data_IF_000189548780
#
_entry.id   IF_000189548780
#
_cell.length_a   1.000
_cell.length_b   1.000
_cell.length_c   1.000
_cell.angle_alpha   90.00
_cell.angle_beta   90.00
_cell.angle_gamma   90.00
#
_symmetry.space_group_name_H-M   'P 1'
#
loop_
_entity.id
_entity.type
_entity.pdbx_description
1 polymer ?
#
# COMPACT_ATOMS: atom_id res chain seq x y z
N UNK A 1 -3.42 16.77 10.57
CA UNK A 1 -2.69 15.86 9.83
C UNK A 1 -1.19 15.49 10.20
N UNK A 2 -1.57 13.99 11.07
CA UNK A 2 -0.21 13.79 11.18
C UNK A 2 0.71 13.03 10.21
N UNK A 3 1.82 12.92 10.18
CA UNK A 3 2.84 12.54 9.66
C UNK A 3 4.08 11.42 9.82
N UNK A 4 3.76 9.89 9.88
CA UNK A 4 4.96 9.15 10.61
C UNK A 4 5.42 8.35 9.31
N UNK A 5 6.33 9.05 9.36
CA UNK A 5 7.33 8.11 8.39
C UNK A 5 8.83 7.57 8.81
N UNK A 6 8.74 6.32 8.65
CA UNK A 6 9.48 5.52 9.27
C UNK A 6 11.15 5.17 7.99
N UNK A 7 11.83 5.69 8.16
CA UNK A 7 13.22 5.66 7.06
C UNK A 7 13.93 4.14 7.74
N UNK A 8 14.17 3.82 6.19
CA UNK A 8 15.12 2.56 6.01
C UNK A 8 15.96 2.90 7.12
N UNK A 9 16.39 2.03 7.83
CA UNK A 9 18.27 2.20 9.08
C UNK A 9 19.35 1.91 7.75
N UNK A 10 19.17 0.80 7.00
CA UNK A 10 19.79 0.19 5.93
C UNK A 10 18.91 0.63 4.59
N UNK A 11 20.31 0.45 3.56
CA UNK A 11 20.14 0.66 1.93
C UNK A 11 19.11 -0.59 2.03
N UNK A 12 17.96 -0.39 1.27
CA UNK A 12 16.79 -1.52 0.85
C UNK A 12 17.80 -2.74 0.04
N UNK A 13 17.33 -4.20 -0.06
CA UNK A 13 17.90 -5.13 -0.91
C UNK A 13 16.87 -4.97 -2.31
N UNK A 14 16.08 -4.15 -2.47
CA UNK A 14 15.29 -3.52 -3.55
C UNK A 14 15.21 -2.36 -4.04
N UNK A 15 14.64 -1.52 -5.43
CA UNK A 15 14.39 -0.54 -5.26
C UNK A 15 13.12 -0.05 -5.09
N UNK A 16 12.22 -1.36 -4.81
CA UNK A 16 10.85 -1.04 -4.65
C UNK A 16 11.00 -1.66 -3.19
N UNK A 17 10.09 -0.97 -1.77
CA UNK A 17 10.07 -1.73 -0.72
C UNK A 17 9.10 -0.80 0.61
N UNK A 18 8.79 0.32 -0.28
CA UNK A 18 8.01 1.62 0.76
C UNK A 18 7.01 1.33 0.65
N UNK A 19 5.81 0.90 1.75
CA UNK A 19 4.58 0.95 2.19
C UNK A 19 3.78 2.28 3.00
N UNK A 20 2.96 2.72 1.72
CA UNK A 20 2.39 4.14 2.42
C UNK A 20 1.12 3.36 2.62
N UNK A 21 0.08 3.84 3.77
CA UNK A 21 -1.09 4.01 4.28
C UNK A 21 -1.80 5.14 4.51
N UNK A 22 -2.41 5.80 4.43
CA UNK A 22 -3.45 6.99 4.89
C UNK A 22 -4.34 6.91 5.71
N UNK A 23 -4.93 7.48 6.75
CA UNK A 23 -5.94 7.31 7.59
C UNK A 23 -7.00 8.29 7.15
N UNK A 24 -7.95 7.97 6.44
CA UNK A 24 -9.03 8.60 5.98
C UNK A 24 -9.87 9.18 6.75
N UNK A 25 -10.50 10.44 7.47
CA UNK A 25 -11.34 10.75 8.71
C UNK A 25 -12.43 10.35 8.89
N UNK A 26 -13.19 10.66 7.14
CA UNK A 26 -14.40 9.60 7.25
C UNK A 26 -14.65 9.21 5.57
N UNK A 27 -15.01 7.45 5.55
CA UNK A 27 -15.02 7.12 4.29
C UNK A 27 -16.56 6.04 4.15
N UNK A 28 -17.55 6.14 3.70
CA UNK A 28 -18.21 5.16 3.75
C UNK A 28 -18.82 4.92 4.43
N UNK A 29 -19.54 6.16 5.55
CA UNK A 29 -19.65 6.03 7.04
C UNK A 29 -19.37 5.85 7.95
N UNK A 30 -17.75 5.55 8.13
CA UNK A 30 -16.89 5.18 8.74
C UNK A 30 -16.18 6.20 8.71
N UNK A 31 -15.36 6.22 10.67
CA UNK A 31 -14.61 7.14 10.88
C UNK A 31 -12.67 6.55 10.72
N UNK A 32 -12.25 7.24 10.76
CA UNK A 32 -10.42 6.86 11.24
C UNK A 32 -9.78 5.67 9.78
N UNK A 33 -10.77 5.85 8.99
CA UNK A 33 -10.46 4.23 7.67
C UNK A 33 -9.19 4.16 6.99
N UNK A 34 -8.43 3.65 7.61
CA UNK A 34 -7.08 3.11 6.69
C UNK A 34 -7.62 2.75 5.18
N UNK A 35 -6.28 3.51 4.58
CA UNK A 35 -6.34 2.61 2.70
C UNK A 35 -4.77 2.72 2.36
N UNK A 36 -4.37 1.17 2.63
CA UNK A 36 -3.06 0.94 1.95
C UNK A 36 -2.77 1.23 0.60
N UNK A 37 -2.03 2.02 0.51
CA UNK A 37 -2.05 2.64 -0.91
C UNK A 37 -1.01 1.57 -1.65
N UNK A 38 -1.12 0.97 -3.12
CA UNK A 38 -0.59 0.31 -3.70
C UNK A 38 -0.76 0.90 -5.42
N UNK A 39 0.65 0.23 -5.94
CA UNK A 39 0.60 0.62 -7.62
C UNK A 39 0.08 -0.62 -8.05
N UNK A 40 -0.86 -0.48 -9.25
CA UNK A 40 -1.72 -1.49 -9.65
C UNK A 40 -0.76 -2.04 -10.98
N UNK A 41 -0.12 -1.22 -10.86
CA UNK A 41 0.65 -1.89 -12.57
C UNK A 41 2.15 -1.72 -12.19
N UNK A 42 3.01 -2.51 -12.93
CA UNK A 42 4.70 -2.22 -12.50
C UNK A 42 5.69 -2.52 -13.60
N UNK A 43 6.70 -2.54 -13.94
CA UNK A 43 7.55 -2.39 -14.97
C UNK A 43 7.91 -4.05 -15.19
N UNK A 44 7.32 -5.56 -15.79
CA UNK A 44 7.92 -6.54 -15.85
C UNK A 44 9.24 -6.37 -15.81
N UNK A 45 10.06 -5.89 -16.31
CA UNK A 45 11.31 -6.14 -16.76
C UNK A 45 12.06 -5.51 -15.69
N UNK A 46 11.67 -4.38 -14.82
CA UNK A 46 12.39 -4.32 -13.26
C UNK A 46 11.92 -5.92 -12.58
N UNK A 47 10.60 -6.29 -12.16
CA UNK A 47 10.24 -7.82 -11.48
C UNK A 47 11.20 -8.46 -11.97
N UNK A 48 11.90 -8.98 -13.40
CA UNK A 48 12.52 -10.03 -13.88
C UNK A 48 14.19 -9.48 -13.54
N UNK A 49 14.57 -8.52 -12.94
CA UNK A 49 15.77 -7.59 -12.84
C UNK A 49 16.28 -8.56 -11.36
N UNK A 50 15.58 -8.21 -10.90
CA UNK A 50 15.44 -8.51 -8.93
C UNK A 50 15.99 -10.21 -9.03
N UNK A 51 16.92 -10.48 -7.83
CA UNK A 51 17.35 -11.68 -7.32
C UNK A 51 16.50 -11.88 -6.35
N UNK A 52 15.18 -12.61 -6.66
CA UNK A 52 14.02 -13.08 -6.03
C UNK A 52 14.38 -13.85 -4.56
N UNK A 53 15.94 -14.77 -5.15
CA UNK A 53 16.51 -15.94 -4.17
C UNK A 53 17.02 -15.13 -2.44
N UNK A 54 17.25 -13.68 -3.09
CA UNK A 54 17.41 -13.07 -1.57
C UNK A 54 16.67 -12.34 -0.64
N UNK A 55 15.43 -11.57 -1.57
CA UNK A 55 14.09 -10.63 -1.44
C UNK A 55 13.20 -11.96 -0.93
N UNK A 56 13.16 -13.01 -0.93
CA UNK A 56 11.88 -13.89 -0.40
C UNK A 56 12.90 -14.78 0.32
N UNK A 57 11.62 -14.43 2.03
CA UNK A 57 12.39 -16.03 3.07
C UNK A 57 11.42 -17.01 3.36
N UNK A 58 10.93 -17.50 4.35
CA UNK A 58 10.10 -18.54 4.87
C UNK A 58 8.81 -18.11 4.54
N UNK A 59 7.85 -18.91 4.15
CA UNK A 59 6.39 -18.87 3.92
C UNK A 59 5.93 -18.62 4.83
N UNK A 60 4.77 -18.21 5.20
CA UNK A 60 4.01 -17.25 6.46
C UNK A 60 3.51 -18.33 6.93
N UNK A 61 3.08 -19.53 6.46
CA UNK A 61 2.45 -20.41 6.68
C UNK A 61 3.18 -21.99 6.12
N UNK A 62 3.86 -22.31 7.61
CA UNK A 62 4.85 -23.32 7.02
C UNK A 62 4.35 -24.77 6.18
N UNK A 63 3.11 -24.96 6.40
CA UNK A 63 1.97 -25.86 6.17
C UNK A 63 1.65 -25.68 4.76
N UNK A 64 1.98 -24.21 4.09
CA UNK A 64 1.05 -23.60 2.77
C UNK A 64 1.89 -24.16 2.12
N UNK A 65 1.17 -23.34 0.89
CA UNK A 65 2.24 -23.61 -0.70
C UNK A 65 3.27 -22.57 -0.27
N UNK A 66 4.39 -22.91 -0.84
CA UNK A 66 5.37 -22.21 -1.03
C UNK A 66 5.67 -21.63 -2.47
N UNK A 67 4.58 -20.70 -2.68
CA UNK A 67 4.23 -19.57 -3.95
C UNK A 67 4.99 -18.39 -4.08
N UNK A 68 6.30 -18.13 -4.35
CA UNK A 68 6.76 -16.91 -4.20
C UNK A 68 6.19 -15.76 -5.02
N UNK A 69 4.68 -16.45 -5.86
CA UNK A 69 4.24 -15.01 -6.80
C UNK A 69 3.59 -14.11 -6.06
N UNK A 70 2.80 -14.17 -5.15
CA UNK A 70 2.33 -13.25 -4.45
C UNK A 70 3.29 -12.76 -3.93
N UNK A 71 3.77 -12.75 -2.98
CA UNK A 71 5.14 -12.25 -2.13
C UNK A 71 6.10 -11.41 -3.34
N UNK A 72 6.39 -11.72 -4.50
CA UNK A 72 7.02 -10.61 -5.67
C UNK A 72 6.24 -9.39 -6.03
N UNK A 73 4.78 -9.77 -6.49
CA UNK A 73 3.35 -8.85 -6.35
C UNK A 73 3.52 -7.36 -5.09
N UNK A 74 3.65 -8.14 -4.21
CA UNK A 74 3.83 -7.52 -3.04
C UNK A 74 5.09 -6.40 -3.76
N UNK A 75 6.19 -6.99 -3.46
CA UNK A 75 7.07 -5.60 -3.56
C UNK A 75 6.84 -4.94 -4.76
N UNK A 76 6.91 -5.67 -5.78
CA UNK A 76 6.47 -5.06 -7.18
C UNK A 76 5.05 -3.66 -7.20
N UNK A 77 4.23 -4.18 -6.43
CA UNK A 77 3.27 -2.70 -6.17
C UNK A 77 3.38 -2.24 -5.25
N UNK A 78 4.44 -2.07 -3.81
CA UNK A 78 5.02 -0.98 -3.57
C UNK A 78 6.09 0.04 -4.39
N UNK A 79 6.39 1.28 -3.41
CA UNK A 79 6.81 2.54 -4.16
C UNK A 79 8.75 2.07 -4.00
N UNK A 80 9.42 2.67 -4.79
CA UNK A 80 10.51 3.25 -4.65
C UNK A 80 10.60 4.39 -3.83
N UNK A 81 11.85 4.97 -3.11
CA UNK A 81 12.16 5.57 -2.43
C UNK A 81 11.70 7.41 -3.25
N UNK A 82 11.55 7.64 -4.07
CA UNK A 82 11.53 8.78 -4.48
C UNK A 82 9.82 8.63 -5.48
N UNK A 83 9.02 7.37 -5.75
CA UNK A 83 7.93 6.94 -5.91
C UNK A 83 7.00 7.49 -4.31
N UNK A 84 7.48 7.10 -3.28
CA UNK A 84 7.25 7.14 -2.11
C UNK A 84 6.94 8.74 -1.63
N UNK A 85 8.14 9.56 -1.93
CA UNK A 85 8.55 10.98 -1.43
C UNK A 85 7.55 11.91 -2.34
N UNK A 86 6.96 11.65 -3.86
CA UNK A 86 6.26 12.31 -4.66
C UNK A 86 4.48 12.04 -4.21
N UNK A 87 4.38 10.83 -3.73
CA UNK A 87 3.00 10.11 -3.47
C UNK A 87 2.83 10.93 -1.93
N UNK A 88 3.76 10.76 -1.18
CA UNK A 88 3.27 12.01 0.27
C UNK A 88 3.00 13.02 -0.01
N UNK A 89 3.97 14.02 -0.87
CA UNK A 89 4.06 15.28 -0.81
C UNK A 89 2.54 15.40 -1.77
N UNK A 90 2.12 14.83 -2.71
CA UNK A 90 0.83 14.85 -3.13
C UNK A 90 -0.40 14.79 -2.82
N UNK A 91 -0.16 13.57 -1.70
CA UNK A 91 -1.56 13.39 -0.24
C UNK A 91 -1.21 14.52 0.37
N UNK A 92 -0.28 14.58 0.78
CA UNK A 92 -0.61 15.53 2.12
C UNK A 92 -0.97 17.07 1.17
N UNK A 93 -0.92 17.86 -0.14
CA UNK A 93 -1.14 18.98 -0.50
C UNK A 93 -2.72 18.92 -1.01
N UNK A 94 -2.63 17.93 -1.64
CA UNK A 94 -4.21 17.84 -2.22
C UNK A 94 -5.52 17.03 -1.27
N UNK A 95 -5.12 16.65 -0.42
CA UNK A 95 -5.70 15.57 0.96
C UNK A 95 -5.88 16.36 2.07
N UNK A 96 -4.86 17.31 2.61
CA UNK A 96 -4.60 17.66 4.39
C UNK A 96 -5.89 18.21 5.38
N UNK A 97 -7.12 18.12 4.45
CA UNK A 97 -8.53 18.36 5.15
C UNK A 97 -8.92 16.90 5.29
N UNK A 98 -8.82 16.50 4.44
CA UNK A 98 -9.56 14.71 4.23
C UNK A 98 -8.67 13.84 5.08
N UNK A 99 -7.74 13.80 5.48
CA UNK A 99 -6.98 12.80 6.35
C UNK A 99 -6.41 13.13 7.65
N UNK A 100 -6.50 12.29 8.64
CA UNK A 100 -5.72 12.34 9.42
C UNK A 100 -4.39 11.78 9.83
N UNK A 101 -4.10 10.71 9.34
CA UNK A 101 -2.97 11.24 9.20
C UNK A 101 -2.63 10.14 7.85
N UNK A 102 -0.80 10.27 7.66
CA UNK A 102 -0.29 9.43 6.41
C UNK A 102 1.12 8.85 7.28
N UNK A 103 1.24 7.51 7.10
CA UNK A 103 2.11 6.56 7.32
C UNK A 103 2.85 5.79 6.00
N UNK A 104 4.18 6.05 6.23
CA UNK A 104 4.94 5.18 5.44
C UNK A 104 6.22 4.42 6.06
N UNK A 105 6.59 3.36 5.73
CA UNK A 105 7.47 2.76 6.24
C UNK A 105 8.25 1.59 5.40
N UNK A 106 9.35 1.22 5.47
CA UNK A 106 9.76 0.09 4.46
C UNK A 106 9.12 -1.00 4.82
N UNK A 107 9.37 -2.19 3.83
CA UNK A 107 9.18 -3.46 4.36
C UNK A 107 9.99 -4.06 5.16
N UNK A 108 9.46 -5.42 6.07
CA UNK A 108 10.63 -6.27 6.60
C UNK A 108 11.04 -7.18 5.40
N UNK A 109 12.47 -7.25 5.44
CA UNK A 109 12.96 -8.28 4.59
C UNK A 109 14.05 -8.96 4.97
N UNK A 110 14.07 -10.52 4.87
CA UNK A 110 13.12 -10.85 3.64
C UNK A 110 11.61 -11.07 3.47
N UNK A 111 11.08 -11.04 2.53
CA UNK A 111 9.61 -10.81 2.19
C UNK A 111 8.96 -12.19 2.16
N UNK A 112 8.28 -12.35 3.56
CA UNK A 112 7.64 -14.03 3.69
C UNK A 112 7.02 -14.82 2.78
N UNK A 113 7.36 -15.95 2.06
CA UNK A 113 6.31 -16.65 0.99
C UNK A 113 5.10 -16.34 1.05
N UNK A 114 4.40 -16.78 0.10
CA UNK A 114 2.55 -16.89 0.21
C UNK A 114 1.73 -15.52 0.89
N UNK A 115 2.28 -14.51 0.37
CA UNK A 115 1.58 -13.49 0.74
C UNK A 115 0.37 -13.07 -0.14
N UNK A 116 -0.50 -12.63 -0.01
CA UNK A 116 -1.35 -11.95 -1.13
C UNK A 116 -0.87 -10.84 -1.01
N UNK A 117 -0.85 -9.96 -2.78
CA UNK A 117 -0.82 -8.74 -2.98
C UNK A 117 -2.61 -7.91 -2.68
N UNK A 118 -2.17 -6.98 -2.77
CA UNK A 118 -3.10 -5.94 -2.39
C UNK A 118 -4.30 -5.96 -4.03
N UNK A 119 -3.36 -5.78 -4.85
CA UNK A 119 -4.32 -5.67 -6.16
C UNK A 119 -4.92 -6.64 -6.66
N UNK A 120 -5.00 -8.11 -5.75
CA UNK A 120 -5.69 -9.34 -6.19
C UNK A 120 -7.20 -9.68 -5.11
N UNK A 121 -7.13 -8.78 -3.65
CA UNK A 121 -7.59 -8.69 -3.15
C UNK A 121 -9.16 -8.48 -3.64
N UNK A 122 -9.87 -9.09 -3.70
CA UNK A 122 -11.69 -8.82 -4.32
C UNK A 122 -12.43 -7.21 -3.84
N UNK A 123 -12.74 -6.95 -4.35
CA UNK A 123 -13.52 -6.10 -3.83
C UNK A 123 -15.27 -6.42 -3.62
N UNK A 124 -15.64 -6.10 -2.46
CA UNK A 124 -17.24 -6.84 -1.82
C UNK A 124 -17.57 -5.29 -0.90
N UNK A 125 -19.03 -5.90 -0.26
CA UNK A 125 -19.38 -4.79 0.38
C UNK A 125 -19.10 -3.92 1.57
N UNK A 126 -18.07 -4.79 2.30
CA UNK A 126 -16.85 -3.98 3.22
C UNK A 126 -15.18 -3.64 2.77
N UNK A 127 -15.47 -4.43 1.77
CA UNK A 127 -13.36 -4.10 1.15
C UNK A 127 -13.67 -2.94 -0.68
N UNK A 128 -13.13 -2.55 -0.53
CA UNK A 128 -13.00 -1.43 -1.42
C UNK A 128 -11.50 -1.24 -2.06
N UNK A 129 -11.64 -0.41 -3.02
CA UNK A 129 -10.66 0.34 -4.09
C UNK A 129 -10.68 1.44 -4.35
N UNK A 130 -10.14 2.72 -3.80
CA UNK A 130 -9.90 4.03 -4.32
C UNK A 130 -9.11 3.98 -6.01
N UNK A 131 -9.62 4.38 -6.56
CA UNK A 131 -8.66 4.42 -7.97
C UNK A 131 -8.46 5.91 -7.97
N UNK A 132 -7.24 6.44 -7.12
CA UNK A 132 -6.98 8.04 -7.41
C UNK A 132 -7.00 8.51 -8.97
N UNK A 133 -6.29 7.79 -9.60
CA UNK A 133 -6.06 8.05 -11.05
C UNK A 133 -7.51 8.37 -11.99
N UNK A 134 -8.22 8.54 -11.00
CA UNK A 134 -10.35 8.60 -11.88
C UNK A 134 -10.79 10.12 -11.23
N UNK A 135 -9.65 10.22 -10.33
CA UNK A 135 -10.44 11.37 -9.56
C UNK A 135 -9.37 12.83 -10.22
N UNK A 136 -10.92 13.43 -10.63
CA UNK A 136 -10.53 14.95 -11.17
C UNK A 136 -9.14 15.98 -10.87
N UNK A 137 -8.05 15.97 -12.15
CA UNK A 137 -6.79 17.14 -11.39
C UNK A 137 -6.14 16.33 -10.62
N UNK A 138 -5.72 14.98 -11.03
CA UNK A 138 -4.85 13.96 -10.68
C UNK A 138 -3.76 14.13 -11.28
N UNK A 139 -2.41 14.32 -10.90
CA UNK A 139 -1.25 14.55 -11.20
C UNK A 139 -0.07 13.92 -11.01
N UNK A 140 -0.30 12.98 -10.56
CA UNK A 140 0.63 11.68 -10.73
C UNK A 140 1.38 11.41 -11.62
N UNK A 141 2.62 11.10 -11.62
CA UNK A 141 2.98 10.48 -12.98
C UNK A 141 2.74 9.06 -13.08
N UNK A 142 2.26 8.27 -12.14
CA UNK A 142 1.82 6.87 -12.48
C UNK A 142 0.45 7.00 -11.81
N UNK A 143 -0.11 5.51 -11.94
CA UNK A 143 -1.31 5.30 -11.16
C UNK A 143 -1.18 5.13 -9.98
N UNK A 144 -2.08 5.16 -9.12
CA UNK A 144 -1.90 4.72 -7.82
C UNK A 144 -3.47 4.64 -6.63
N UNK A 145 -3.56 3.41 -6.21
CA UNK A 145 -4.70 2.78 -5.76
C UNK A 145 -4.70 2.92 -4.68
N UNK A 146 -5.88 2.56 -3.82
CA UNK A 146 -5.87 2.62 -2.49
C UNK A 146 -6.90 1.58 -1.96
N UNK A 147 -6.48 0.14 -1.05
CA UNK A 147 -7.28 -0.49 -0.95
C UNK A 147 -7.77 -0.51 0.73
N UNK A 148 -9.17 -0.11 1.26
CA UNK A 148 -9.44 -0.36 2.65
C UNK A 148 -10.61 -2.03 3.09
N UNK A 149 -10.41 -1.82 4.16
CA UNK A 149 -11.39 -3.18 4.49
C UNK A 149 -12.31 -1.80 5.95
N UNK A 150 -13.55 -1.92 5.35
CA UNK A 150 -14.48 -1.33 6.42
C UNK A 150 -14.89 -1.96 7.98
N UNK A 151 -14.75 -3.18 7.33
CA UNK A 151 -15.56 -4.29 8.98
C UNK A 151 -14.33 -3.84 9.78
N UNK A 152 -12.72 -3.52 9.84
CA UNK A 152 -12.03 -3.23 10.44
C UNK A 152 -12.06 -1.47 11.29
N UNK A 153 -12.77 -1.23 10.80
CA UNK A 153 -13.14 0.37 11.48
C UNK A 153 -14.90 1.16 12.31
N UNK A 154 -14.43 1.94 12.96
CA UNK A 154 -15.55 1.93 13.51
C UNK A 154 -17.07 2.55 13.02
N UNK A 155 -17.85 2.03 12.95
CA UNK A 155 -19.01 3.05 12.04
C UNK A 155 -19.01 4.78 12.93
N UNK A 156 -19.23 5.69 11.79
CA UNK A 156 -20.01 7.24 12.27
C UNK A 156 -21.57 6.92 13.15
N UNK A 157 -21.27 6.97 14.74
CA UNK A 157 -22.50 6.92 15.42
C UNK A 157 -23.35 7.84 14.41
N UNK A 158 -24.41 7.21 14.14
CA UNK A 158 -25.27 8.30 13.87
C UNK A 158 -26.42 8.50 14.64
N UNK A 159 -25.82 9.47 15.45
CA UNK A 159 -26.60 9.85 16.70
C UNK A 159 -27.94 10.04 17.11
N UNK A 160 -29.21 8.58 17.39
CA UNK A 160 -30.65 8.52 17.32
C UNK A 160 -30.64 9.86 18.20
#
# INVERSE_FOLDING_TARGET
MKLNIIDAQDKLPANKGYAISLIIKKLKGYKDVEVHLFLPEWNEKEALSYDWSKLLGDPIDSNGPSDPTGSRKVLMESFSLEERDIVLDYMKKRYVSRLSAINSRPLDFPIPMGLTPLCEIPEDDDIGCIRFEEIPNYNLPFPVHGLYILSQHEPVDQGI
#
